data_IF_323346194547
#
_entry.id   IF_323346194547
#
_cell.length_a   1.000
_cell.length_b   1.000
_cell.length_c   1.000
_cell.angle_alpha   90.00
_cell.angle_beta   90.00
_cell.angle_gamma   90.00
#
_symmetry.space_group_name_H-M   'P 1'
#
loop_
_entity.id
_entity.type
_entity.pdbx_description
1 polymer ?
#
# COMPACT_ATOMS: atom_id res chain seq x y z
N UNK A 1 -10.15 10.93 -20.88
CA UNK A 1 -9.94 11.82 -21.84
C UNK A 1 -11.50 12.57 -22.75
N UNK A 2 -11.38 14.20 -22.16
CA UNK A 2 -12.58 14.59 -22.46
C UNK A 2 -12.33 16.21 -23.30
N UNK A 3 -12.84 16.12 -24.70
CA UNK A 3 -12.25 17.55 -25.20
C UNK A 3 -13.51 18.61 -25.01
N UNK A 4 -13.07 19.76 -24.85
CA UNK A 4 -14.21 20.57 -24.44
C UNK A 4 -13.90 21.45 -26.05
N UNK A 5 -15.24 21.96 -26.49
CA UNK A 5 -14.77 22.94 -28.06
C UNK A 5 -15.43 24.11 -27.32
N UNK A 6 -14.90 25.70 -27.44
CA UNK A 6 -15.51 26.68 -26.91
C UNK A 6 -15.72 27.40 -28.37
N UNK A 7 -16.17 28.16 -29.27
CA UNK A 7 -16.53 29.34 -30.10
C UNK A 7 -17.57 30.37 -29.77
N UNK A 8 -17.55 31.40 -30.46
CA UNK A 8 -18.36 32.59 -30.63
C UNK A 8 -19.93 31.62 -31.50
N UNK A 9 -20.64 31.39 -31.13
CA UNK A 9 -21.98 31.19 -31.65
C UNK A 9 -22.35 32.78 -32.43
N UNK A 10 -22.49 32.68 -33.28
CA UNK A 10 -23.23 33.83 -34.31
C UNK A 10 -24.82 32.78 -34.48
N UNK A 11 -25.94 33.16 -33.42
CA UNK A 11 -27.51 32.95 -33.94
C UNK A 11 -27.55 34.30 -34.85
N UNK A 12 -28.56 33.97 -35.61
CA UNK A 12 -29.72 35.07 -36.49
C UNK A 12 -30.62 35.83 -35.23
N UNK A 13 -30.84 36.50 -34.85
CA UNK A 13 -31.97 37.26 -34.30
C UNK A 13 -33.20 36.36 -33.82
N UNK A 14 -33.14 35.72 -32.80
CA UNK A 14 -34.40 35.58 -31.80
C UNK A 14 -33.86 35.66 -30.47
N UNK A 15 -34.40 36.90 -29.63
CA UNK A 15 -34.16 37.12 -28.22
C UNK A 15 -34.37 35.59 -27.31
N UNK A 16 -33.54 35.15 -26.74
CA UNK A 16 -33.42 33.95 -25.88
C UNK A 16 -31.81 33.68 -25.71
N UNK A 17 -31.15 34.84 -25.36
CA UNK A 17 -29.51 34.60 -25.24
C UNK A 17 -29.81 33.29 -23.77
N UNK A 18 -29.60 31.76 -24.29
CA UNK A 18 -29.26 30.91 -22.96
C UNK A 18 -28.00 31.34 -22.99
N UNK A 19 -27.41 31.82 -21.90
CA UNK A 19 -25.36 32.15 -21.95
C UNK A 19 -25.70 30.62 -20.87
N UNK A 20 -25.15 29.89 -21.48
CA UNK A 20 -24.51 28.43 -21.05
C UNK A 20 -22.80 29.26 -19.95
N UNK A 21 -23.42 29.59 -18.80
CA UNK A 21 -22.42 30.04 -17.78
C UNK A 21 -21.73 28.32 -18.06
N UNK A 22 -20.66 27.92 -17.90
CA UNK A 22 -19.34 27.15 -17.62
C UNK A 22 -18.76 27.80 -16.54
N UNK A 23 -19.26 27.24 -15.36
CA UNK A 23 -18.19 27.43 -14.20
C UNK A 23 -17.50 26.59 -13.87
N UNK A 24 -16.44 26.99 -15.01
CA UNK A 24 -15.23 26.32 -14.72
C UNK A 24 -14.58 26.86 -13.18
N UNK A 25 -15.41 25.93 -11.97
CA UNK A 25 -14.96 25.87 -10.56
C UNK A 25 -13.08 25.37 -10.79
N UNK A 26 -12.32 25.92 -10.85
CA UNK A 26 -10.92 25.91 -9.88
C UNK A 26 -11.62 25.75 -8.85
N UNK A 27 -11.50 24.45 -8.15
CA UNK A 27 -11.37 24.03 -6.71
C UNK A 27 -10.16 24.79 -6.08
N UNK A 28 -10.44 25.95 -5.54
CA UNK A 28 -8.83 25.81 -4.47
C UNK A 28 -8.62 24.60 -3.86
N UNK A 29 -7.42 23.93 -4.04
CA UNK A 29 -6.64 22.61 -3.18
C UNK A 29 -6.76 21.82 -4.88
N UNK A 30 -7.64 21.99 -5.62
CA UNK A 30 -7.28 20.30 -6.50
C UNK A 30 -5.64 19.77 -6.56
N UNK A 31 -5.03 21.11 -7.14
CA UNK A 31 -3.54 21.06 -6.99
C UNK A 31 -2.97 20.77 -5.63
N UNK A 32 -3.24 20.63 -4.60
CA UNK A 32 -2.40 20.53 -3.63
C UNK A 32 -2.97 18.74 -3.10
N UNK A 33 -4.21 18.86 -3.48
CA UNK A 33 -4.85 16.70 -3.37
C UNK A 33 -4.30 16.26 -4.29
N UNK A 34 -4.11 17.04 -5.56
CA UNK A 34 -3.39 15.95 -6.95
C UNK A 34 -1.56 16.26 -6.88
N UNK A 35 -0.96 16.89 -6.01
CA UNK A 35 0.51 17.37 -5.48
C UNK A 35 0.29 16.37 -4.13
N UNK A 36 -0.61 16.13 -3.45
CA UNK A 36 0.05 14.84 -2.36
C UNK A 36 -0.50 13.41 -2.90
N UNK A 37 -1.58 13.01 -3.65
CA UNK A 37 -1.54 12.31 -4.15
C UNK A 37 -0.29 11.69 -5.15
N UNK A 38 0.38 11.97 -6.01
CA UNK A 38 1.81 11.88 -6.16
C UNK A 38 2.71 11.67 -5.59
N UNK A 39 2.90 12.63 -4.25
CA UNK A 39 3.81 12.76 -2.86
C UNK A 39 3.74 11.33 -2.52
N UNK A 40 2.46 10.83 -2.08
CA UNK A 40 2.36 9.53 -1.70
C UNK A 40 2.39 7.90 -2.63
N UNK A 41 2.15 8.13 -3.79
CA UNK A 41 2.31 7.03 -5.12
C UNK A 41 3.48 6.89 -5.62
N UNK A 42 4.20 8.15 -5.64
CA UNK A 42 5.69 8.01 -6.23
C UNK A 42 6.69 7.46 -5.46
N UNK A 43 7.56 6.35 -5.89
CA UNK A 43 8.41 5.81 -5.91
C UNK A 43 9.75 6.73 -5.26
N UNK A 44 10.05 6.91 -3.78
CA UNK A 44 11.18 7.73 -3.92
C UNK A 44 12.23 7.00 -4.40
N UNK A 45 13.23 8.32 -4.55
CA UNK A 45 14.16 7.75 -5.48
C UNK A 45 15.63 6.62 -4.59
N UNK A 46 16.40 6.19 -5.01
CA UNK A 46 17.37 5.33 -4.29
C UNK A 46 17.94 6.16 -3.31
N UNK A 47 17.50 5.57 -1.89
CA UNK A 47 18.62 6.42 -0.72
C UNK A 47 19.50 5.32 -0.74
N UNK A 48 20.92 5.67 0.33
CA UNK A 48 21.38 4.84 1.05
C UNK A 48 20.92 4.66 2.14
N UNK A 49 20.43 2.58 1.67
CA UNK A 49 20.19 2.25 3.29
C UNK A 49 21.11 2.32 4.74
N UNK A 50 20.56 2.39 5.85
CA UNK A 50 20.89 2.12 6.79
C UNK A 50 21.18 0.38 6.99
N UNK A 51 22.16 -0.21 8.41
CA UNK A 51 22.52 -1.64 8.28
C UNK A 51 21.43 -2.43 8.49
N UNK A 52 20.09 -1.75 9.39
CA UNK A 52 19.24 -2.91 9.39
C UNK A 52 18.42 -2.76 8.24
N UNK A 53 18.11 -1.76 7.17
CA UNK A 53 17.56 -1.72 6.31
C UNK A 53 18.37 -3.18 5.50
N UNK A 54 19.51 -2.84 4.97
CA UNK A 54 20.28 -3.33 4.29
C UNK A 54 20.12 -5.06 4.98
N UNK A 55 19.98 -5.31 5.73
CA UNK A 55 20.08 -6.85 6.28
C UNK A 55 18.25 -7.14 6.43
N UNK A 56 17.30 -6.16 6.49
CA UNK A 56 16.16 -6.68 6.17
C UNK A 56 15.83 -7.12 4.78
N UNK A 57 16.51 -6.16 3.68
CA UNK A 57 16.44 -6.06 2.10
C UNK A 57 16.82 -7.48 1.51
N UNK A 58 18.08 -7.81 2.26
CA UNK A 58 18.67 -9.32 1.77
C UNK A 58 17.63 -10.25 2.43
N UNK A 59 17.15 -10.36 3.94
CA UNK A 59 16.47 -10.96 3.97
C UNK A 59 15.24 -11.43 3.21
N UNK A 60 14.46 -10.49 2.67
CA UNK A 60 13.02 -10.64 2.40
C UNK A 60 13.99 -11.21 0.91
N UNK A 61 14.84 -10.57 -0.21
CA UNK A 61 15.52 -10.96 -1.16
C UNK A 61 15.93 -12.57 -1.56
N UNK A 62 16.27 -13.26 -0.37
CA UNK A 62 16.60 -14.83 0.23
C UNK A 62 15.53 -15.31 0.19
N UNK A 63 14.58 -15.24 0.94
CA UNK A 63 13.93 -15.94 2.01
C UNK A 63 12.20 -15.42 1.26
N UNK A 64 12.04 -15.04 0.45
CA UNK A 64 10.93 -14.60 -0.35
C UNK A 64 10.31 -14.90 -1.26
N UNK A 65 9.74 -16.15 -1.62
CA UNK A 65 9.68 -16.90 -3.06
C UNK A 65 7.92 -17.16 -3.31
N UNK A 66 7.60 -17.60 -4.03
CA UNK A 66 6.34 -17.78 -5.05
C UNK A 66 6.12 -19.40 -5.10
N UNK A 67 5.21 -20.00 -4.37
CA UNK A 67 4.73 -21.34 -4.05
C UNK A 67 4.13 -21.70 -5.76
N UNK A 68 3.99 -22.73 -5.75
CA UNK A 68 3.31 -23.13 -7.52
C UNK A 68 2.25 -22.49 -7.50
N UNK A 69 0.61 -22.21 -6.48
CA UNK A 69 0.17 -21.63 -6.88
C UNK A 69 0.08 -20.03 -6.92
N UNK A 70 1.36 -19.36 -6.88
CA UNK A 70 1.33 -17.97 -6.71
C UNK A 70 1.27 -17.55 -5.71
N UNK A 71 1.06 -18.03 -4.36
CA UNK A 71 1.30 -17.08 -2.99
C UNK A 71 2.63 -16.64 -2.69
N UNK A 72 2.79 -16.01 -2.42
CA UNK A 72 4.24 -15.23 -1.57
C UNK A 72 4.49 -16.66 -0.20
N UNK A 73 5.56 -16.72 0.07
CA UNK A 73 6.01 -17.36 1.27
C UNK A 73 7.29 -16.18 1.20
N UNK A 74 6.86 -15.96 2.92
CA UNK A 74 7.93 -14.66 3.24
C UNK A 74 8.57 -15.45 4.64
N UNK A 75 9.32 -15.09 5.07
CA UNK A 75 10.13 -15.50 6.26
C UNK A 75 9.91 -14.03 6.92
N UNK A 76 9.49 -14.22 8.45
CA UNK A 76 9.60 -12.39 9.33
C UNK A 76 10.45 -12.48 9.64
N UNK A 77 11.20 -11.51 9.41
CA UNK A 77 12.53 -10.82 10.55
C UNK A 77 12.06 -11.18 11.65
N UNK A 78 13.78 -10.82 12.71
CA UNK A 78 13.22 -11.16 13.90
C UNK A 78 14.33 -10.56 14.14
N UNK A 79 14.05 -9.67 15.29
CA UNK A 79 15.30 -8.03 15.46
C UNK A 79 16.23 -8.68 16.34
N UNK A 80 15.68 -9.80 17.53
CA UNK A 80 17.00 -10.26 18.47
C UNK A 80 16.93 -11.80 18.12
N UNK A 81 18.00 -12.67 18.93
CA UNK A 81 18.26 -13.78 18.94
C UNK A 81 17.17 -14.23 19.72
N UNK A 82 16.41 -15.15 19.17
CA UNK A 82 15.77 -16.01 19.86
C UNK A 82 15.25 -16.09 21.55
N UNK A 83 16.86 -16.34 21.91
CA UNK A 83 16.80 -16.68 23.01
C UNK A 83 16.14 -15.89 24.36
N UNK A 84 15.29 -15.08 23.96
CA UNK A 84 14.58 -14.57 25.03
C UNK A 84 13.11 -14.92 25.21
N UNK A 85 12.79 -15.51 24.72
CA UNK A 85 11.54 -16.49 24.77
C UNK A 85 11.48 -17.13 26.17
N UNK A 86 12.73 -17.36 26.91
CA UNK A 86 12.30 -18.08 28.25
C UNK A 86 11.74 -19.35 28.10
N UNK A 87 11.03 -19.91 29.07
CA UNK A 87 10.26 -21.27 29.35
C UNK A 87 9.06 -21.21 28.38
N UNK A 88 8.78 -20.32 27.23
CA UNK A 88 7.77 -20.61 26.35
C UNK A 88 7.67 -22.21 25.80
N UNK A 89 8.79 -22.35 24.99
CA UNK A 89 8.71 -23.92 24.94
C UNK A 89 8.78 -25.22 25.77
N UNK A 90 9.00 -24.84 26.64
CA UNK A 90 9.05 -25.94 27.79
C UNK A 90 7.36 -25.59 28.30
N UNK A 91 6.95 -24.48 28.43
CA UNK A 91 5.15 -24.60 28.70
C UNK A 91 4.13 -25.28 27.38
N UNK A 92 4.37 -24.66 26.33
CA UNK A 92 3.75 -25.00 25.13
C UNK A 92 4.10 -26.82 24.69
N UNK A 93 5.25 -27.50 25.08
CA UNK A 93 5.21 -28.54 25.25
C UNK A 93 4.41 -29.61 26.29
N UNK A 94 4.63 -29.13 27.34
CA UNK A 94 3.23 -29.04 28.41
C UNK A 94 2.06 -29.22 28.50
N UNK A 95 1.70 -28.22 27.59
CA UNK A 95 0.08 -28.12 27.01
C UNK A 95 0.05 -29.36 25.91
N UNK A 96 1.11 -29.49 25.12
CA UNK A 96 0.99 -30.39 23.95
C UNK A 96 0.49 -31.91 24.21
N UNK A 97 1.68 -31.94 25.26
CA UNK A 97 1.56 -33.26 25.98
C UNK A 97 0.03 -33.47 26.66
N UNK A 98 -0.86 -32.68 27.32
CA UNK A 98 -1.94 -32.64 27.84
C UNK A 98 -3.00 -32.79 26.76
N UNK A 99 -3.11 -32.19 25.96
CA UNK A 99 -3.63 -32.21 24.98
C UNK A 99 -3.91 -33.92 24.20
N UNK A 100 -3.13 -33.98 23.61
CA UNK A 100 -2.71 -35.40 23.38
C UNK A 100 -3.32 -36.46 24.16
N UNK A 101 -3.04 -36.22 25.45
CA UNK A 101 -3.66 -37.27 26.60
C UNK A 101 -5.18 -37.19 26.56
N UNK A 102 -5.59 -36.26 27.11
CA UNK A 102 -7.13 -35.64 26.59
C UNK A 102 -7.87 -36.09 25.04
N UNK A 103 -6.76 -35.97 23.99
CA UNK A 103 -7.49 -37.29 23.09
C UNK A 103 -7.28 -38.04 22.85
N UNK A 104 -6.47 -38.78 23.41
CA UNK A 104 -6.20 -40.62 23.14
C UNK A 104 -7.00 -41.57 24.22
N UNK A 105 -7.93 -40.51 25.03
CA UNK A 105 -8.92 -41.14 26.04
C UNK A 105 -10.08 -41.06 25.15
#
# INVERSE_FOLDING_TARGET
FGWVVSGKVLSPTSEETVSSEIEVGCSLGLEESLSRFWDIEEVPPPRSLNPEEQTCESLFSDTTRRDALGRFEVQLPIKHTITQLGDSRDIALKRFFSLERKLTR
#
